data_IF_511847042514
#
_entry.id   IF_511847042514
#
_cell.length_a   1.000
_cell.length_b   1.000
_cell.length_c   1.000
_cell.angle_alpha   90.00
_cell.angle_beta   90.00
_cell.angle_gamma   90.00
#
_symmetry.space_group_name_H-M   'P 1'
#
loop_
_entity.id
_entity.type
_entity.pdbx_description
1 polymer ?
#
# COMPACT_ATOMS: atom_id res chain seq x y z
N UNK A 1 91.34 -19.51 -20.34
CA UNK A 1 90.47 -17.79 -19.71
C UNK A 1 89.38 -18.06 -19.51
N UNK A 2 88.50 -18.62 -18.89
CA UNK A 2 86.91 -18.35 -19.14
C UNK A 2 86.40 -17.53 -17.61
N UNK A 3 85.99 -16.84 -17.88
CA UNK A 3 85.25 -15.80 -16.45
C UNK A 3 83.31 -16.20 -16.34
N UNK A 4 83.73 -16.63 -15.00
CA UNK A 4 82.39 -17.55 -14.99
C UNK A 4 81.58 -16.33 -14.27
N UNK A 5 80.48 -16.22 -14.90
CA UNK A 5 79.25 -14.96 -14.76
C UNK A 5 78.38 -15.12 -13.40
N UNK A 6 78.63 -14.85 -12.39
CA UNK A 6 77.52 -15.26 -10.96
C UNK A 6 75.95 -14.01 -11.60
N UNK A 7 75.31 -15.01 -11.77
CA UNK A 7 74.07 -14.60 -11.75
C UNK A 7 73.20 -14.74 -9.84
N UNK A 8 72.92 -13.50 -9.91
CA UNK A 8 72.29 -13.00 -8.33
C UNK A 8 70.72 -13.21 -8.41
N UNK A 9 70.38 -14.53 -7.86
CA UNK A 9 68.71 -14.54 -7.24
C UNK A 9 68.42 -13.02 -6.83
N UNK A 10 67.45 -12.54 -7.17
CA UNK A 10 66.69 -11.84 -6.45
C UNK A 10 65.15 -11.98 -6.17
N UNK A 11 65.23 -12.20 -4.59
CA UNK A 11 63.85 -12.82 -4.15
C UNK A 11 63.19 -12.11 -4.16
N UNK A 12 61.73 -11.85 -4.72
CA UNK A 12 60.77 -11.25 -4.32
C UNK A 12 59.62 -11.67 -3.81
N UNK A 13 59.76 -10.74 -2.66
CA UNK A 13 58.59 -10.79 -1.72
C UNK A 13 56.91 -10.25 -1.92
N UNK A 14 55.98 -11.13 -2.11
CA UNK A 14 55.16 -11.01 -2.66
C UNK A 14 54.31 -10.55 -1.33
N UNK A 15 53.93 -9.48 -1.07
CA UNK A 15 52.99 -8.79 0.13
C UNK A 15 51.56 -9.16 -0.21
N UNK A 16 50.84 -10.04 0.23
CA UNK A 16 49.52 -10.18 0.40
C UNK A 16 48.84 -9.18 1.21
N UNK A 17 47.98 -8.75 0.43
CA UNK A 17 46.99 -7.54 0.79
C UNK A 17 46.02 -8.00 1.17
N UNK A 18 45.59 -8.68 2.74
CA UNK A 18 44.06 -8.95 3.01
C UNK A 18 43.35 -7.83 2.85
N UNK A 19 42.50 -7.51 2.26
CA UNK A 19 41.73 -6.70 1.78
C UNK A 19 40.36 -7.12 2.80
N UNK A 20 39.94 -6.63 4.21
CA UNK A 20 39.08 -6.68 5.00
C UNK A 20 37.66 -6.07 4.10
N UNK A 21 36.52 -6.33 3.26
CA UNK A 21 35.70 -6.00 3.02
C UNK A 21 34.77 -6.28 4.26
N UNK A 22 34.77 -4.85 4.70
CA UNK A 22 33.51 -4.58 5.74
C UNK A 22 32.20 -4.24 5.06
N UNK A 23 31.17 -5.69 4.78
CA UNK A 23 30.12 -5.75 4.77
C UNK A 23 29.01 -4.60 5.43
N UNK A 24 28.56 -4.01 4.49
CA UNK A 24 27.52 -2.87 5.38
C UNK A 24 26.38 -3.65 4.71
N UNK A 25 26.04 -4.28 6.08
CA UNK A 25 24.41 -4.61 5.60
C UNK A 25 23.46 -3.90 6.21
N UNK A 26 23.19 -3.57 4.95
CA UNK A 26 22.01 -2.52 4.59
C UNK A 26 20.70 -2.96 4.98
N UNK A 27 20.34 -2.60 5.96
CA UNK A 27 18.73 -3.20 6.60
C UNK A 27 17.86 -2.64 5.41
N UNK A 28 17.13 -3.29 4.47
CA UNK A 28 16.72 -3.05 3.28
C UNK A 28 15.51 -3.32 3.83
N UNK A 29 14.79 -2.05 3.98
CA UNK A 29 13.26 -1.93 4.42
C UNK A 29 12.87 -1.76 3.27
N UNK A 30 11.80 -2.56 3.04
CA UNK A 30 11.56 -3.29 1.00
C UNK A 30 10.53 -2.14 0.87
N UNK A 31 10.84 -1.32 0.14
CA UNK A 31 9.84 -0.68 -0.61
C UNK A 31 8.55 -0.60 -0.96
N UNK A 32 7.82 0.48 -0.19
CA UNK A 32 6.43 0.18 -0.56
C UNK A 32 6.18 -0.19 -1.88
N UNK A 33 5.13 -1.19 -2.29
CA UNK A 33 4.18 -1.32 -3.42
C UNK A 33 3.61 -0.25 -4.14
N UNK A 34 3.97 -0.23 -5.72
CA UNK A 34 3.78 0.99 -6.31
C UNK A 34 1.98 0.80 -6.73
N UNK A 35 1.46 2.08 -6.87
CA UNK A 35 0.16 1.99 -6.87
C UNK A 35 -0.05 0.96 -8.21
N UNK A 36 -1.41 0.29 -8.55
CA UNK A 36 -1.50 -0.52 -9.45
C UNK A 36 -2.37 0.85 -10.32
N UNK A 37 -2.17 0.72 -11.59
CA UNK A 37 -2.42 1.49 -12.98
C UNK A 37 -3.62 0.87 -13.85
N UNK A 38 -4.61 1.83 -14.06
CA UNK A 38 -5.62 1.10 -15.19
C UNK A 38 -5.86 2.32 -16.13
N UNK A 39 -6.40 1.92 -17.23
CA UNK A 39 -6.72 3.01 -18.64
C UNK A 39 -8.68 3.50 -18.20
N UNK A 40 -9.12 2.91 -17.51
CA UNK A 40 -10.32 3.04 -17.23
C UNK A 40 -10.57 3.52 -15.97
N UNK A 41 -11.66 4.34 -15.62
CA UNK A 41 -12.27 5.09 -14.10
C UNK A 41 -13.06 4.94 -13.53
N UNK A 42 -12.98 4.43 -12.49
CA UNK A 42 -14.16 4.45 -11.72
C UNK A 42 -14.68 5.52 -10.82
N UNK A 43 -15.95 5.49 -10.71
CA UNK A 43 -16.12 6.99 -9.94
C UNK A 43 -16.33 6.86 -8.56
N UNK A 44 -15.88 6.74 -7.90
CA UNK A 44 -15.72 6.92 -6.39
C UNK A 44 -16.77 8.33 -5.45
N UNK A 45 -17.54 8.06 -4.69
CA UNK A 45 -18.18 9.40 -4.09
C UNK A 45 -18.66 8.61 -2.33
N UNK A 46 -19.04 9.53 -1.67
CA UNK A 46 -19.47 9.18 -0.76
C UNK A 46 -20.66 9.85 -0.03
N UNK A 47 -21.79 9.15 0.18
CA UNK A 47 -22.76 10.40 1.03
C UNK A 47 -22.61 11.07 2.30
N UNK A 48 -21.41 10.76 2.86
CA UNK A 48 -20.86 11.46 4.42
C UNK A 48 -20.28 12.28 4.07
N UNK A 49 -19.54 12.61 3.03
CA UNK A 49 -18.35 13.50 2.67
C UNK A 49 -18.12 13.92 0.81
N UNK A 50 -17.98 14.81 0.57
CA UNK A 50 -17.59 15.36 -0.97
C UNK A 50 -15.96 15.10 -1.06
N UNK A 51 -15.50 15.34 -2.16
CA UNK A 51 -14.01 14.77 -2.62
C UNK A 51 -13.48 16.86 -2.06
N UNK A 52 -12.18 16.02 -1.26
CA UNK A 52 -11.53 17.25 -0.18
C UNK A 52 -12.30 17.33 1.18
N UNK A 53 -13.00 16.88 1.10
CA UNK A 53 -14.19 17.63 2.04
C UNK A 53 -13.89 16.99 3.45
N UNK A 54 -14.40 17.40 4.68
CA UNK A 54 -13.92 16.92 6.26
C UNK A 54 -14.49 15.92 6.22
N UNK A 55 -13.89 14.12 6.66
CA UNK A 55 -14.36 13.01 7.29
C UNK A 55 -15.05 13.14 8.51
N UNK A 56 -16.30 13.14 8.69
CA UNK A 56 -17.29 13.02 9.57
C UNK A 56 -16.48 12.03 10.95
N UNK A 57 -16.95 13.32 11.92
CA UNK A 57 -16.21 12.75 13.36
C UNK A 57 -16.22 11.14 13.81
N UNK A 58 -17.93 11.01 13.36
CA UNK A 58 -18.22 9.32 13.58
C UNK A 58 -17.60 8.34 12.25
N UNK A 59 -16.47 9.01 11.27
CA UNK A 59 -15.66 7.52 10.54
C UNK A 59 -14.43 7.62 11.17
N UNK A 60 -13.99 8.84 12.79
CA UNK A 60 -12.48 9.08 12.86
C UNK A 60 -12.25 8.28 14.35
N UNK A 61 -11.30 7.84 14.76
CA UNK A 61 -10.97 7.40 16.03
C UNK A 61 -11.17 8.51 17.35
N UNK A 62 -11.87 10.27 16.95
CA UNK A 62 -12.30 11.17 17.76
C UNK A 62 -14.14 10.34 18.09
N UNK A 63 -14.99 9.81 16.99
CA UNK A 63 -16.35 8.80 17.03
C UNK A 63 -16.57 7.35 16.99
N UNK A 64 -17.25 7.07 16.33
CA UNK A 64 -17.60 5.77 16.61
C UNK A 64 -16.40 4.88 15.90
N UNK A 65 -16.02 5.29 15.20
CA UNK A 65 -14.38 4.59 14.15
C UNK A 65 -15.19 3.88 13.55
N UNK A 66 -16.24 3.81 12.73
CA UNK A 66 -17.20 3.07 11.50
C UNK A 66 -16.58 3.58 10.21
N UNK A 67 -16.18 2.63 9.14
CA UNK A 67 -16.38 3.09 7.95
C UNK A 67 -17.49 3.96 7.56
N UNK A 68 -17.34 4.93 6.47
CA UNK A 68 -17.92 6.10 5.38
C UNK A 68 -19.00 5.45 4.52
N UNK A 69 -19.86 5.20 4.30
CA UNK A 69 -20.36 4.50 2.98
C UNK A 69 -19.32 4.86 1.80
N UNK A 70 -19.53 4.03 0.61
CA UNK A 70 -19.05 4.52 -0.59
C UNK A 70 -19.73 4.05 -1.77
N UNK A 71 -19.84 4.81 -2.52
CA UNK A 71 -20.30 4.49 -4.09
C UNK A 71 -19.76 4.19 -5.13
N UNK A 72 -19.78 3.58 -5.90
CA UNK A 72 -19.21 2.92 -7.33
C UNK A 72 -19.73 3.12 -8.49
N UNK A 73 -19.30 4.33 -9.28
CA UNK A 73 -19.83 3.89 -10.65
C UNK A 73 -18.92 3.56 -11.97
N UNK A 74 -19.28 3.33 -12.94
CA UNK A 74 -18.48 3.23 -13.86
C UNK A 74 -17.56 1.56 -13.75
N UNK A 75 -18.19 1.06 -12.74
CA UNK A 75 -17.45 0.05 -12.44
C UNK A 75 -17.36 -1.18 -14.17
N UNK A 76 -16.22 -1.43 -14.54
CA UNK A 76 -16.25 -2.13 -15.73
C UNK A 76 -16.93 -4.04 -15.82
N UNK A 77 -17.44 -4.08 -16.94
CA UNK A 77 -18.30 -5.31 -17.05
C UNK A 77 -17.27 -7.04 -16.79
N UNK A 78 -15.92 -7.07 -17.33
CA UNK A 78 -14.96 -7.47 -16.98
C UNK A 78 -14.77 -8.13 -15.61
N UNK A 79 -14.44 -6.76 -14.74
CA UNK A 79 -14.29 -7.30 -13.47
C UNK A 79 -14.67 -8.53 -12.36
N UNK A 80 -13.56 -8.93 -11.75
CA UNK A 80 -13.57 -10.20 -11.38
C UNK A 80 -14.22 -10.04 -9.90
N UNK A 81 -13.91 -8.93 -8.69
CA UNK A 81 -14.36 -8.11 -7.78
C UNK A 81 -13.16 -6.80 -7.56
N UNK A 82 -14.12 -6.14 -6.82
CA UNK A 82 -13.59 -5.21 -6.34
C UNK A 82 -12.66 -4.75 -4.77
N UNK A 83 -11.50 -4.10 -5.41
CA UNK A 83 -10.45 -3.74 -4.03
C UNK A 83 -10.73 -2.33 -3.13
N UNK A 84 -10.87 -2.44 -1.98
CA UNK A 84 -10.51 -1.02 -1.61
C UNK A 84 -9.24 -1.06 -0.71
N UNK A 85 -8.88 0.20 -0.87
CA UNK A 85 -7.60 0.55 0.35
C UNK A 85 -7.94 1.98 0.63
N UNK A 86 -7.75 2.34 1.90
CA UNK A 86 -7.88 3.36 2.96
C UNK A 86 -6.49 3.80 3.25
N UNK A 87 -5.87 4.28 2.63
CA UNK A 87 -4.20 5.57 3.40
C UNK A 87 -3.94 6.81 3.10
N UNK A 88 -3.28 7.16 4.40
CA UNK A 88 -2.87 8.45 4.69
C UNK A 88 -1.66 8.77 4.05
N UNK A 89 -0.97 9.16 3.14
CA UNK A 89 -0.21 9.19 2.30
C UNK A 89 0.42 11.02 3.32
N UNK A 90 0.06 11.16 4.29
CA UNK A 90 0.75 12.39 5.26
C UNK A 90 1.25 12.11 6.19
N UNK A 91 1.11 10.90 6.93
CA UNK A 91 1.70 10.09 7.64
C UNK A 91 2.83 10.16 7.76
N UNK A 92 3.88 10.63 9.50
CA UNK A 92 5.21 11.24 9.68
C UNK A 92 5.96 10.12 9.25
N UNK A 93 5.61 8.98 9.45
CA UNK A 93 6.88 7.77 9.07
C UNK A 93 6.62 6.69 7.99
N UNK A 94 5.80 7.53 6.50
CA UNK A 94 5.53 6.79 5.36
C UNK A 94 3.77 6.67 5.32
N UNK A 95 3.38 6.01 4.28
CA UNK A 95 2.05 5.96 4.09
C UNK A 95 1.29 4.93 4.94
N UNK A 96 0.46 5.46 5.83
CA UNK A 96 -0.52 5.15 7.01
C UNK A 96 -1.55 4.13 6.56
N UNK A 97 -2.00 2.45 6.43
CA UNK A 97 -2.80 1.99 5.80
C UNK A 97 -4.01 2.07 6.92
N UNK A 98 -5.51 2.53 6.67
CA UNK A 98 -6.20 2.44 7.54
C UNK A 98 -7.44 1.17 7.11
N UNK A 99 -7.79 0.90 6.16
CA UNK A 99 -8.42 -0.05 5.72
C UNK A 99 -7.71 -1.05 4.93
N UNK A 100 -8.12 -2.32 4.34
CA UNK A 100 -7.54 -2.87 3.39
C UNK A 100 -8.81 -4.08 3.42
N UNK A 101 -9.72 -3.96 1.76
CA UNK A 101 -10.59 -4.96 1.37
C UNK A 101 -10.66 -5.68 0.20
N UNK A 102 -10.75 -6.82 -0.20
CA UNK A 102 -10.85 -7.34 -1.30
C UNK A 102 -11.95 -8.49 -1.10
N UNK A 103 -12.38 -9.03 -2.24
CA UNK A 103 -13.57 -9.89 -2.43
C UNK A 103 -14.87 -9.54 -2.65
N UNK A 104 -14.87 -8.55 -3.21
CA UNK A 104 -16.21 -7.35 -3.07
C UNK A 104 -16.62 -7.38 -4.80
N UNK A 105 -18.06 -7.66 -4.54
CA UNK A 105 -18.64 -8.42 -5.83
C UNK A 105 -18.57 -7.12 -6.56
N UNK A 106 -18.31 -7.15 -7.97
CA UNK A 106 -17.86 -6.24 -8.73
C UNK A 106 -19.66 -5.63 -9.43
N UNK A 107 -20.51 -5.99 -8.65
CA UNK A 107 -21.62 -5.57 -8.64
C UNK A 107 -22.41 -4.58 -7.92
N UNK A 108 -21.78 -4.95 -6.70
CA UNK A 108 -22.12 -3.78 -5.80
C UNK A 108 -21.77 -2.20 -6.16
N UNK A 109 -22.60 -1.73 -6.05
CA UNK A 109 -22.72 0.03 -6.63
C UNK A 109 -22.21 0.66 -5.24
N UNK A 110 -22.26 0.08 -3.91
CA UNK A 110 -22.45 0.83 -2.52
C UNK A 110 -21.64 -0.33 -1.39
N UNK A 111 -20.83 0.70 -0.65
CA UNK A 111 -20.72 0.15 0.45
C UNK A 111 -21.84 1.09 1.96
N UNK A 112 -22.07 0.13 2.65
CA UNK A 112 -22.89 1.44 3.70
C UNK A 112 -21.53 1.56 4.75
N UNK A 113 -22.82 2.18 5.71
CA UNK A 113 -21.61 3.10 6.93
C UNK A 113 -21.16 1.81 7.84
N UNK A 114 -20.12 1.60 7.79
CA UNK A 114 -19.49 0.56 8.58
C UNK A 114 -20.07 -1.26 8.58
N UNK A 115 -20.16 -1.79 7.48
CA UNK A 115 -20.85 -2.50 6.23
C UNK A 115 -19.34 -3.22 5.76
N UNK A 116 -19.50 -4.39 5.83
CA UNK A 116 -18.57 -5.71 5.14
C UNK A 116 -19.68 -6.30 4.14
N UNK A 117 -19.41 -6.03 3.02
CA UNK A 117 -20.10 -7.16 1.85
C UNK A 117 -19.89 -8.52 1.98
N UNK A 118 -21.10 -9.31 1.98
CA UNK A 118 -20.67 -10.78 1.79
C UNK A 118 -19.90 -11.06 1.32
N UNK A 119 -18.91 -11.98 1.87
CA UNK A 119 -17.77 -13.01 0.82
C UNK A 119 -16.57 -11.94 0.66
N UNK A 120 -16.60 -10.56 0.71
CA UNK A 120 -15.39 -9.49 1.04
C UNK A 120 -14.25 -9.84 2.69
N UNK A 121 -13.38 -10.18 2.35
CA UNK A 121 -12.49 -10.08 3.53
C UNK A 121 -11.37 -8.97 3.77
N UNK A 122 -11.17 -8.60 5.35
CA UNK A 122 -10.36 -7.96 5.20
C UNK A 122 -8.92 -7.99 5.69
N UNK A 123 -7.88 -7.23 5.31
CA UNK A 123 -6.65 -7.71 5.40
C UNK A 123 -6.11 -6.56 6.90
N UNK A 124 -5.04 -6.37 6.86
CA UNK A 124 -4.20 -5.98 7.98
C UNK A 124 -3.79 -4.34 7.73
N UNK A 125 -4.47 -3.61 8.71
CA UNK A 125 -3.84 -2.05 8.82
C UNK A 125 -2.65 -2.03 9.55
N UNK A 126 -2.27 -0.54 9.28
CA UNK A 126 -1.41 0.18 10.35
C UNK A 126 -1.51 0.37 11.55
N UNK A 127 -2.56 -0.54 12.06
CA UNK A 127 -2.78 -0.12 13.66
C UNK A 127 -2.41 -1.77 14.01
N UNK A 128 -2.12 -2.74 13.34
CA UNK A 128 -1.71 -4.11 13.36
C UNK A 128 -3.24 -4.60 13.47
N UNK A 129 -4.08 -4.27 13.25
CA UNK A 129 -5.25 -5.26 13.11
C UNK A 129 -6.29 -5.17 11.75
N UNK A 130 -7.41 -6.16 11.50
CA UNK A 130 -7.72 -6.11 10.12
C UNK A 130 -8.99 -5.33 10.75
N UNK A 131 -9.78 -5.33 9.84
CA UNK A 131 -10.76 -4.02 9.55
C UNK A 131 -10.34 -3.00 9.31
N UNK A 132 -11.34 -1.78 9.29
CA UNK A 132 -11.36 -0.12 9.54
C UNK A 132 -11.03 0.67 10.70
N UNK A 133 -9.67 1.44 10.68
CA UNK A 133 -9.09 2.02 11.19
C UNK A 133 -9.28 3.74 11.00
N UNK A 134 -10.39 4.26 11.85
CA UNK A 134 -10.70 5.47 11.38
C UNK A 134 -9.28 6.42 11.21
N UNK A 135 -9.20 7.80 10.78
CA UNK A 135 -8.27 8.89 11.03
C UNK A 135 -8.08 9.31 12.15
N UNK A 136 -6.89 9.52 12.26
CA UNK A 136 -6.76 9.80 14.30
C UNK A 136 -4.80 10.23 14.12
N UNK A 137 -4.79 11.49 13.34
CA UNK A 137 -3.44 12.49 12.91
C UNK A 137 -3.22 12.85 14.69
N UNK A 138 -1.95 13.34 14.64
CA UNK A 138 -1.51 13.98 15.71
C UNK A 138 -2.70 15.13 15.83
N UNK A 139 -2.66 15.77 16.96
CA UNK A 139 -3.15 17.38 17.21
C UNK A 139 -2.69 18.10 16.84
N UNK A 140 -3.35 19.30 16.14
CA UNK A 140 -2.67 19.92 15.31
C UNK A 140 -2.42 19.70 14.19
N UNK A 141 -2.57 18.95 13.56
CA UNK A 141 -2.19 18.51 12.71
C UNK A 141 -3.80 17.75 11.46
N UNK A 142 -3.72 18.33 9.98
CA UNK A 142 -4.88 17.75 8.88
C UNK A 142 -4.29 16.71 7.73
N UNK A 143 -4.51 15.85 7.71
CA UNK A 143 -3.93 14.67 7.31
C UNK A 143 -5.12 14.63 5.89
N UNK A 144 -4.66 13.88 4.81
CA UNK A 144 -5.60 13.09 3.80
C UNK A 144 -5.73 12.05 3.84
N UNK A 145 -6.96 11.31 3.39
CA UNK A 145 -6.74 10.25 3.59
C UNK A 145 -7.74 10.00 1.66
N UNK A 146 -6.81 9.03 1.28
CA UNK A 146 -7.58 8.42 0.08
C UNK A 146 -7.99 7.10 0.10
N UNK A 147 -9.27 6.94 -0.60
CA UNK A 147 -10.30 6.14 -0.54
C UNK A 147 -10.09 5.88 -2.21
N UNK A 148 -9.23 4.69 -2.17
CA UNK A 148 -9.30 4.17 -3.47
C UNK A 148 -9.83 2.68 -3.70
N UNK A 149 -10.32 2.57 -5.01
CA UNK A 149 -10.83 1.64 -5.52
C UNK A 149 -10.27 0.92 -6.62
N UNK A 150 -10.28 0.20 -6.89
CA UNK A 150 -9.70 -0.80 -7.79
C UNK A 150 -10.51 -1.99 -8.27
N UNK A 151 -11.05 -2.23 -9.93
CA UNK A 151 -11.74 -3.31 -10.06
C UNK A 151 -10.44 -4.05 -11.11
N UNK A 152 -10.79 -5.60 -10.05
CA UNK A 152 -9.62 -6.40 -10.26
C UNK A 152 -10.09 -7.42 -11.67
N UNK A 153 -9.62 -7.56 -12.99
CA UNK A 153 -9.61 -8.41 -13.70
C UNK A 153 -10.29 -9.86 -13.29
N UNK A 154 -9.00 -10.35 -11.98
CA UNK A 154 -8.53 -11.85 -12.26
C UNK A 154 -8.96 -11.41 -10.39
N UNK A 155 -9.95 -12.67 -9.46
CA UNK A 155 -9.32 -12.89 -7.95
C UNK A 155 -8.42 -13.18 -7.52
N UNK A 156 -7.56 -12.25 -6.76
CA UNK A 156 -6.10 -12.41 -6.57
C UNK A 156 -6.43 -13.39 -5.09
N UNK A 157 -5.22 -13.92 -5.06
CA UNK A 157 -5.07 -15.16 -4.28
C UNK A 157 -4.08 -14.41 -2.80
N UNK A 158 -4.65 -13.66 -1.85
CA UNK A 158 -4.33 -13.49 -0.73
C UNK A 158 -4.25 -13.79 0.35
N UNK A 159 -3.38 -13.61 1.55
CA UNK A 159 -3.55 -14.50 2.50
C UNK A 159 -4.42 -13.96 3.41
N UNK A 160 -5.36 -14.53 4.78
CA UNK A 160 -6.06 -13.61 5.17
C UNK A 160 -5.75 -11.99 5.70
N UNK A 161 -4.38 -11.87 6.33
CA UNK A 161 -3.59 -11.26 6.55
C UNK A 161 -2.98 -10.06 5.94
N UNK A 162 -3.24 -10.04 4.86
CA UNK A 162 -2.35 -9.46 3.37
C UNK A 162 -2.35 -8.04 3.84
N UNK A 163 -1.49 -7.28 3.37
CA UNK A 163 -0.99 -5.77 3.68
C UNK A 163 -1.79 -5.02 2.92
N UNK A 164 -1.67 -4.36 2.45
CA UNK A 164 -1.54 -3.18 1.13
C UNK A 164 -1.05 -3.42 0.01
N UNK A 165 0.25 -3.82 0.89
CA UNK A 165 1.19 -4.05 -0.70
C UNK A 165 0.88 -5.42 -0.71
N UNK A 166 0.88 -6.28 -0.49
CA UNK A 166 0.72 -7.53 -0.78
C UNK A 166 -0.55 -7.35 -2.02
N UNK A 167 -1.30 -6.83 -1.81
CA UNK A 167 -3.15 -6.46 -2.39
C UNK A 167 -2.13 -5.60 -3.93
N UNK A 168 -1.77 -4.75 -3.79
CA UNK A 168 -1.55 -3.67 -4.57
C UNK A 168 -0.31 -4.73 -5.26
N UNK A 169 0.94 -5.86 -5.02
CA UNK A 169 1.47 -6.51 -5.60
C UNK A 169 0.86 -7.49 -6.36
N UNK A 170 -0.45 -8.09 -6.42
CA UNK A 170 -1.76 -9.04 -6.49
C UNK A 170 -2.05 -8.07 -7.69
N UNK A 171 -2.24 -6.85 -7.69
CA UNK A 171 -3.13 -6.03 -8.68
C UNK A 171 -2.44 -5.97 -9.91
N UNK A 172 -1.03 -6.13 -9.33
CA UNK A 172 -0.27 -5.17 -10.50
C UNK A 172 -0.59 -5.97 -12.32
N UNK A 173 -1.12 -5.63 -12.86
CA UNK A 173 -1.10 -6.18 -14.31
C UNK A 173 -2.61 -6.40 -14.54
N UNK A 174 -3.74 -6.53 -13.27
CA UNK A 174 -4.81 -7.05 -13.36
C UNK A 174 -6.14 -5.89 -12.75
N UNK A 175 -5.22 -4.91 -13.23
CA UNK A 175 -6.11 -3.55 -12.64
C UNK A 175 -6.94 -2.94 -13.95
N UNK A 176 -8.03 -3.03 -14.17
CA UNK A 176 -9.26 -3.65 -15.20
C UNK A 176 -9.67 -1.21 -15.19
N UNK A 177 -9.64 -1.30 -13.56
CA UNK A 177 -10.07 0.45 -13.81
C UNK A 177 -9.71 0.47 -12.18
N UNK A 178 -9.69 1.84 -11.93
CA UNK A 178 -9.16 2.72 -10.72
C UNK A 178 -10.26 3.96 -10.44
N UNK A 179 -10.48 4.08 -9.61
CA UNK A 179 -11.01 5.65 -9.05
C UNK A 179 -10.44 5.93 -7.33
N UNK A 180 -10.70 6.92 -7.08
CA UNK A 180 -10.33 7.59 -5.58
C UNK A 180 -11.29 8.76 -5.38
N UNK A 181 -11.56 8.79 -3.68
CA UNK A 181 -12.14 9.81 -3.11
C UNK A 181 -11.07 10.23 -2.25
N UNK A 182 -10.77 11.49 -1.85
CA UNK A 182 -10.14 11.87 -0.82
C UNK A 182 -10.79 12.96 0.44
N UNK A 183 -10.52 12.74 1.11
CA UNK A 183 -11.35 12.85 2.50
C UNK A 183 -9.89 13.63 3.64
N UNK A 184 -10.22 14.73 4.64
CA UNK A 184 -9.79 15.62 5.46
C UNK A 184 -9.83 14.81 6.55
N UNK A 185 -9.06 14.91 7.20
CA UNK A 185 -9.57 15.30 8.78
C UNK A 185 -8.40 16.12 9.65
N UNK A 186 -8.48 16.66 10.29
CA UNK A 186 -7.52 17.01 11.56
C UNK A 186 -8.09 16.92 13.24
N UNK A 187 -7.37 17.12 13.89
CA UNK A 187 -7.62 17.10 15.00
C UNK A 187 -7.06 18.42 16.32
#
# INVERSE_FOLDING_TARGET
MRRTSRRKAGTIVAAAVLGLTAGCGGGGGAAAAPTPHASKTITVSSTAFAEGATIPRRSTCDGENVSPSLDFGGVPGEAAELVVLVEDPDAPHGTFVHWVVWGIDPHETALGTGELPNGAEQGRNSFGKRGYGGPCPPKGESHRYVFSVFAADAKPTLPKDASADDVKRALIGHTAAYGTLVGRYGR
#
